data_IF_708710978648
#
_entry.id   IF_708710978648
#
_cell.length_a   1.000
_cell.length_b   1.000
_cell.length_c   1.000
_cell.angle_alpha   90.00
_cell.angle_beta   90.00
_cell.angle_gamma   90.00
#
_symmetry.space_group_name_H-M   'P 1'
#
loop_
_entity.id
_entity.type
_entity.pdbx_description
1 polymer ?
#
# COMPACT_ATOMS: atom_id res chain seq x y z
N UNK A 1 -9.89 15.40 2.14
CA UNK A 1 -8.43 15.93 3.41
C UNK A 1 -8.39 14.72 3.68
N UNK A 2 -9.01 13.69 4.41
CA UNK A 2 -8.79 12.91 5.28
C UNK A 2 -7.27 11.56 4.27
N UNK A 3 -7.77 11.49 2.68
CA UNK A 3 -7.06 10.65 1.86
C UNK A 3 -5.73 11.32 1.88
N UNK A 4 -5.70 12.27 2.04
CA UNK A 4 -4.14 13.28 1.71
C UNK A 4 -3.86 13.08 3.32
N UNK A 5 -4.12 12.99 4.37
CA UNK A 5 -3.16 12.73 5.98
C UNK A 5 -3.04 11.24 5.68
N UNK A 6 -3.20 10.47 5.00
CA UNK A 6 -3.08 8.80 5.00
C UNK A 6 -2.23 8.59 3.98
N UNK A 7 -2.16 9.17 2.94
CA UNK A 7 -1.24 9.21 1.79
C UNK A 7 0.36 9.95 2.39
N UNK A 8 0.06 10.49 3.22
CA UNK A 8 1.32 11.03 4.41
C UNK A 8 2.01 10.30 5.36
N UNK A 9 0.90 9.67 5.92
CA UNK A 9 1.30 8.68 7.05
C UNK A 9 2.01 7.58 6.61
N UNK A 10 1.49 6.73 4.73
CA UNK A 10 2.07 5.93 4.71
C UNK A 10 3.79 6.50 3.95
N UNK A 11 3.63 7.16 3.30
CA UNK A 11 4.92 7.91 3.36
C UNK A 11 5.88 7.97 4.34
N UNK A 12 5.66 8.35 5.71
CA UNK A 12 6.58 8.57 6.97
C UNK A 12 6.51 7.62 7.34
N UNK A 13 5.48 5.99 7.44
CA UNK A 13 6.05 4.60 7.57
C UNK A 13 7.29 4.35 6.53
N UNK A 14 6.72 4.31 5.19
CA UNK A 14 8.15 3.67 4.80
C UNK A 14 9.38 4.56 4.55
N UNK A 15 9.63 5.92 4.90
CA UNK A 15 10.59 6.61 5.17
C UNK A 15 11.56 5.60 6.46
N UNK A 16 10.57 5.75 7.15
CA UNK A 16 10.99 5.00 8.71
C UNK A 16 11.54 3.50 7.95
N UNK A 17 10.87 2.51 7.51
CA UNK A 17 10.89 1.59 7.07
C UNK A 17 12.85 2.04 6.06
N UNK A 18 12.90 2.63 5.48
CA UNK A 18 13.86 3.06 4.40
C UNK A 18 14.91 4.03 5.04
N UNK A 19 15.10 4.61 6.11
CA UNK A 19 16.25 5.24 6.52
C UNK A 19 17.45 4.70 6.84
N UNK A 20 17.27 3.31 7.17
CA UNK A 20 18.42 2.49 7.98
C UNK A 20 19.17 1.96 6.00
N UNK A 21 18.40 1.94 5.07
CA UNK A 21 19.08 1.68 3.51
C UNK A 21 19.80 2.69 2.88
N UNK A 22 19.99 1.81 1.26
CA UNK A 22 20.74 2.81 0.09
C UNK A 22 19.60 4.16 0.26
N UNK A 23 20.69 5.43 0.10
CA UNK A 23 19.97 6.54 -0.36
C UNK A 23 19.21 6.52 -1.41
N UNK A 24 19.75 5.66 -2.18
CA UNK A 24 19.16 5.57 -3.80
C UNK A 24 18.08 4.93 -3.42
N UNK A 25 17.82 3.60 -3.49
CA UNK A 25 16.44 2.95 -3.02
C UNK A 25 15.53 3.96 -1.99
N UNK A 26 15.71 4.91 -1.11
CA UNK A 26 14.90 5.22 -0.38
C UNK A 26 14.33 6.35 -0.94
N UNK A 27 15.26 6.79 -2.27
CA UNK A 27 14.56 8.38 -2.89
C UNK A 27 14.11 7.60 -4.04
N UNK A 28 14.49 5.96 -4.92
CA UNK A 28 13.50 5.81 -5.73
C UNK A 28 12.30 5.59 -5.91
N UNK A 29 12.18 4.78 -4.16
CA UNK A 29 10.71 4.55 -3.76
C UNK A 29 10.36 5.32 -3.08
N UNK A 30 10.54 6.30 -2.34
CA UNK A 30 9.74 7.75 -2.18
C UNK A 30 9.00 8.41 -3.21
N UNK A 31 10.13 8.36 -4.39
CA UNK A 31 9.68 8.89 -5.59
C UNK A 31 8.56 8.46 -6.03
N UNK A 32 8.30 6.93 -6.45
CA UNK A 32 7.83 6.11 -6.56
C UNK A 32 5.99 6.37 -5.68
N UNK A 33 5.78 6.27 -4.47
CA UNK A 33 5.36 6.47 -3.90
C UNK A 33 4.11 7.87 -3.72
N UNK A 34 5.19 8.96 -4.00
CA UNK A 34 4.36 10.00 -4.14
C UNK A 34 4.41 10.79 -5.06
N UNK A 35 4.76 9.96 -6.33
CA UNK A 35 3.93 10.52 -7.64
C UNK A 35 2.48 9.41 -7.84
N UNK A 36 2.65 8.07 -6.84
CA UNK A 36 1.62 7.06 -6.85
C UNK A 36 0.40 8.08 -6.13
N UNK A 37 0.96 8.33 -5.02
CA UNK A 37 -0.39 9.39 -4.70
C UNK A 37 -0.81 10.87 -4.66
N UNK A 38 -0.08 11.38 -5.83
CA UNK A 38 -0.66 13.03 -6.62
C UNK A 38 -1.27 11.56 -7.24
N UNK A 39 -1.26 11.12 -8.28
CA UNK A 39 -2.13 10.59 -9.81
C UNK A 39 -3.45 9.64 -8.81
N UNK A 40 -3.40 8.93 -7.53
CA UNK A 40 -4.23 8.69 -6.98
C UNK A 40 -5.17 9.14 -6.68
N UNK A 41 -4.77 10.60 -5.83
CA UNK A 41 -6.06 12.44 -5.32
C UNK A 41 -6.22 12.48 -6.31
N UNK A 42 -5.72 13.21 -7.74
CA UNK A 42 -6.09 13.46 -8.51
C UNK A 42 -7.22 12.59 -9.39
N UNK A 43 -6.98 11.20 -9.62
CA UNK A 43 -8.09 10.58 -9.97
C UNK A 43 -9.11 10.02 -9.26
N UNK A 44 -9.21 10.37 -8.11
CA UNK A 44 -10.16 10.07 -6.85
C UNK A 44 -11.03 11.38 -7.59
N UNK A 45 -10.91 12.54 -7.08
CA UNK A 45 -10.95 14.03 -7.03
C UNK A 45 -11.34 13.67 -8.32
N UNK A 46 -11.79 13.45 -8.95
CA UNK A 46 -11.92 13.34 -10.65
C UNK A 46 -13.25 12.47 -11.25
N UNK A 47 -13.54 10.94 -10.09
CA UNK A 47 -14.54 10.26 -10.21
C UNK A 47 -15.02 11.32 -9.60
N UNK A 48 -15.16 11.35 -8.44
CA UNK A 48 -15.65 12.26 -6.84
C UNK A 48 -16.78 13.52 -8.00
N UNK A 49 -15.93 14.07 -8.79
CA UNK A 49 -16.52 15.37 -9.21
C UNK A 49 -17.07 14.97 -10.43
N UNK A 50 -17.06 13.83 -11.40
CA UNK A 50 -17.43 13.80 -12.57
C UNK A 50 -18.84 13.14 -12.22
N UNK A 51 -18.84 11.79 -11.34
CA UNK A 51 -19.76 11.46 -10.94
C UNK A 51 -21.14 12.09 -9.97
N UNK A 52 -20.79 13.15 -9.13
CA UNK A 52 -21.05 13.95 -8.50
C UNK A 52 -21.69 12.91 -7.10
N UNK A 53 -20.80 12.24 -6.59
CA UNK A 53 -21.04 11.52 -5.94
C UNK A 53 -21.49 11.67 -4.33
N UNK A 54 -21.38 13.37 -3.93
CA UNK A 54 -22.15 13.82 -2.73
C UNK A 54 -23.21 14.50 -2.57
N UNK A 55 -23.40 14.69 -3.84
CA UNK A 55 -25.15 15.35 -4.25
C UNK A 55 -25.88 14.32 -4.82
N UNK A 56 -25.59 14.28 -6.01
CA UNK A 56 -26.44 13.09 -7.05
C UNK A 56 -26.21 12.29 -7.40
N UNK A 57 -25.79 11.02 -7.42
CA UNK A 57 -24.70 10.26 -8.17
C UNK A 57 -25.08 9.60 -9.21
N UNK A 58 -23.99 9.92 -9.89
CA UNK A 58 -24.52 9.25 -11.75
C UNK A 58 -24.12 7.78 -11.23
N UNK A 59 -25.12 7.08 -11.82
CA UNK A 59 -24.73 5.62 -12.28
C UNK A 59 -23.36 5.29 -12.73
N UNK A 60 -22.78 3.95 -12.03
CA UNK A 60 -21.45 3.76 -11.97
C UNK A 60 -20.17 4.29 -11.71
N UNK A 61 -20.86 5.64 -10.80
CA UNK A 61 -19.87 6.43 -10.38
C UNK A 61 -19.16 5.32 -9.19
N UNK A 62 -19.51 4.95 -8.51
CA UNK A 62 -19.60 3.84 -7.72
C UNK A 62 -18.87 2.86 -7.69
N UNK A 63 -18.72 2.07 -8.38
CA UNK A 63 -18.40 1.19 -9.55
C UNK A 63 -16.82 1.62 -10.14
N UNK A 64 -16.81 3.11 -10.41
CA UNK A 64 -15.45 3.64 -11.27
C UNK A 64 -14.40 4.33 -10.25
N UNK A 65 -15.48 4.41 -9.05
CA UNK A 65 -14.50 4.41 -7.42
C UNK A 65 -13.50 3.26 -7.50
N UNK A 66 -14.50 2.34 -7.13
CA UNK A 66 -14.18 0.59 -6.40
C UNK A 66 -12.93 0.29 -7.53
N UNK A 67 -13.33 0.48 -8.56
CA UNK A 67 -12.31 0.28 -9.46
C UNK A 67 -11.02 0.89 -9.87
N UNK A 68 -11.13 2.27 -9.28
CA UNK A 68 -10.20 2.84 -9.41
C UNK A 68 -9.28 3.10 -7.82
N UNK A 69 -10.15 2.71 -7.11
CA UNK A 69 -9.63 2.56 -5.26
C UNK A 69 -8.79 0.94 -5.15
N UNK A 70 -9.78 0.20 -6.20
CA UNK A 70 -8.90 -1.33 -6.43
C UNK A 70 -7.45 -1.54 -6.78
N UNK A 71 -7.23 -0.82 -8.17
CA UNK A 71 -6.35 -0.95 -8.86
C UNK A 71 -5.11 -0.57 -8.34
N UNK A 72 -5.30 0.77 -7.23
CA UNK A 72 -4.28 2.08 -6.42
C UNK A 72 -4.02 0.71 -5.70
N UNK A 73 -4.54 0.07 -4.99
CA UNK A 73 -4.37 -1.00 -3.44
C UNK A 73 -3.62 -1.63 -4.03
N UNK A 74 -3.34 -2.32 -4.93
CA UNK A 74 -2.31 -3.35 -5.70
C UNK A 74 -1.17 -2.49 -5.83
N UNK A 75 -1.00 -1.24 -6.86
CA UNK A 75 0.10 -0.51 -7.06
C UNK A 75 0.20 -0.02 -5.56
N UNK A 76 -0.12 0.21 -4.54
CA UNK A 76 0.41 0.04 -3.50
C UNK A 76 1.30 -1.11 -2.32
N UNK A 77 0.54 -2.28 -2.66
CA UNK A 77 0.51 -3.14 -1.67
C UNK A 77 1.73 -3.88 -2.22
N UNK A 78 1.74 -4.00 -3.11
CA UNK A 78 2.39 -5.57 -3.72
C UNK A 78 3.83 -4.80 -3.94
N UNK A 79 4.22 -3.59 -4.24
CA UNK A 79 6.01 -2.75 -3.58
C UNK A 79 6.42 -3.03 -2.69
N UNK A 80 5.02 -2.18 -2.44
CA UNK A 80 5.53 -2.64 0.18
C UNK A 80 5.77 -4.00 0.00
N UNK A 81 4.94 -4.76 -0.24
CA UNK A 81 5.46 -6.15 0.30
C UNK A 81 6.69 -7.09 -0.28
N UNK A 82 6.97 -6.47 -1.44
CA UNK A 82 8.15 -6.79 -2.21
C UNK A 82 9.04 -6.21 -1.05
N UNK A 83 9.16 -5.12 -0.79
CA UNK A 83 10.26 -3.97 -0.34
C UNK A 83 10.59 -4.91 1.65
N UNK A 84 9.43 -5.20 1.60
CA UNK A 84 9.54 -5.59 3.49
C UNK A 84 9.78 -7.19 3.41
N UNK A 85 9.21 -7.66 2.50
CA UNK A 85 9.80 -9.35 2.58
C UNK A 85 11.90 -9.19 2.03
N UNK A 86 12.09 -8.06 1.55
CA UNK A 86 13.42 -8.43 1.06
C UNK A 86 14.42 -7.76 2.33
N UNK A 87 13.57 -7.18 3.36
CA UNK A 87 14.07 -6.97 4.49
C UNK A 87 13.95 -7.62 5.54
N UNK A 88 12.79 -8.02 5.35
CA UNK A 88 13.11 -9.31 6.67
C UNK A 88 13.18 -10.34 6.27
N UNK A 89 13.49 -10.98 4.64
CA UNK A 89 14.56 -12.10 4.90
C UNK A 89 16.12 -12.01 4.92
N UNK A 90 16.32 -10.49 4.92
CA UNK A 90 18.04 -10.41 5.16
C UNK A 90 17.92 -10.36 6.91
N UNK A 91 16.84 -9.84 7.72
CA UNK A 91 16.63 -9.88 9.27
C UNK A 91 16.80 -11.24 9.70
N UNK A 92 15.96 -12.28 8.84
CA UNK A 92 16.08 -13.52 9.28
C UNK A 92 17.43 -14.37 9.00
N UNK A 93 18.39 -14.05 7.65
CA UNK A 93 19.09 -15.04 7.80
C UNK A 93 20.34 -14.89 8.58
N UNK A 94 20.02 -13.07 9.44
CA UNK A 94 20.85 -12.66 10.52
C UNK A 94 20.44 -13.23 11.76
N UNK A 95 19.40 -13.38 12.15
CA UNK A 95 18.81 -13.46 13.18
C UNK A 95 19.02 -15.09 13.60
N UNK A 96 18.77 -16.31 12.46
CA UNK A 96 18.69 -17.49 13.07
C UNK A 96 19.62 -18.41 12.28
N UNK A 97 20.29 -18.91 13.45
CA UNK A 97 21.78 -19.40 12.81
C UNK A 97 21.84 -20.68 12.29
N UNK A 98 20.53 -21.96 12.91
CA UNK A 98 20.56 -23.02 12.13
C UNK A 98 20.13 -22.85 11.17
N UNK A 99 19.99 -23.66 10.11
CA UNK A 99 19.24 -24.11 8.76
C UNK A 99 18.26 -24.20 8.84
N UNK A 100 17.71 -24.99 9.44
CA UNK A 100 16.51 -25.86 9.75
C UNK A 100 15.78 -24.38 10.48
N UNK A 101 15.90 -23.27 11.46
CA UNK A 101 15.46 -22.49 11.99
C UNK A 101 14.69 -21.67 10.84
N UNK A 102 16.07 -21.16 10.02
CA UNK A 102 15.99 -20.43 9.44
C UNK A 102 15.00 -20.50 8.28
N UNK A 103 14.50 -21.94 7.68
CA UNK A 103 13.97 -22.37 6.63
C UNK A 103 12.48 -22.53 6.93
N UNK A 104 12.27 -22.51 8.61
CA UNK A 104 10.92 -22.45 8.92
C UNK A 104 10.50 -21.15 8.92
N UNK A 105 11.62 -20.70 9.80
CA UNK A 105 10.81 -18.74 9.84
C UNK A 105 10.17 -18.15 8.42
N UNK A 106 11.37 -18.49 7.49
CA UNK A 106 11.08 -17.87 6.24
C UNK A 106 9.34 -18.14 5.78
N UNK A 107 9.51 -19.92 5.97
CA UNK A 107 7.86 -20.09 5.47
C UNK A 107 6.48 -19.04 6.52
N UNK A 108 6.78 -19.20 7.63
CA UNK A 108 6.26 -18.32 8.78
C UNK A 108 6.08 -17.02 8.39
N UNK A 109 7.08 -16.43 7.56
CA UNK A 109 7.34 -14.90 7.17
C UNK A 109 6.16 -15.01 5.97
N UNK A 110 6.28 -15.88 5.02
CA UNK A 110 5.84 -15.48 3.95
C UNK A 110 4.25 -15.94 3.88
N UNK A 111 4.08 -16.76 4.96
CA UNK A 111 2.42 -17.01 5.14
C UNK A 111 2.05 -15.72 6.00
N UNK A 112 2.67 -15.15 6.86
CA UNK A 112 2.51 -13.37 7.52
C UNK A 112 2.11 -12.39 5.93
N UNK A 113 3.31 -12.74 5.19
CA UNK A 113 3.29 -11.34 4.46
C UNK A 113 2.31 -11.68 3.64
N UNK A 114 1.49 -12.81 2.84
CA UNK A 114 0.45 -13.15 2.06
C UNK A 114 -0.70 -12.53 2.81
N UNK A 115 -0.95 -13.09 4.42
CA UNK A 115 -1.94 -12.62 5.13
C UNK A 115 -2.20 -11.23 5.32
N UNK A 116 -1.36 -10.90 5.44
CA UNK A 116 -1.24 -9.03 6.42
C UNK A 116 -1.49 -8.53 4.60
N UNK A 117 -1.24 -9.18 3.58
CA UNK A 117 -0.79 -8.26 1.98
C UNK A 117 -2.53 -8.20 1.79
N UNK A 118 -2.82 -9.15 2.18
CA UNK A 118 -4.58 -9.34 2.05
C UNK A 118 -5.52 -8.33 2.42
N UNK A 119 -5.45 -8.58 4.17
CA UNK A 119 -5.61 -7.33 5.05
C UNK A 119 -5.47 -6.06 4.45
N UNK A 120 -4.47 -5.85 4.41
CA UNK A 120 -3.89 -4.45 3.53
C UNK A 120 -4.39 -4.10 2.41
N UNK A 121 -5.27 -4.90 1.85
CA UNK A 121 -5.20 -4.43 0.24
C UNK A 121 -7.40 -3.77 0.99
N UNK A 122 -7.53 -4.87 1.92
CA UNK A 122 -9.31 -4.91 2.00
C UNK A 122 -8.87 -3.46 2.83
N UNK A 123 -8.29 -3.35 4.06
CA UNK A 123 -8.00 -1.90 4.60
C UNK A 123 -7.65 -0.73 4.00
N UNK A 124 -7.51 -0.75 2.79
CA UNK A 124 -6.60 0.46 1.76
C UNK A 124 -7.90 0.73 0.99
N UNK A 125 -9.20 -0.69 0.61
CA UNK A 125 -10.02 -0.29 0.06
C UNK A 125 -11.07 0.08 0.88
N UNK A 126 -11.38 -0.38 1.50
CA UNK A 126 -12.22 0.16 3.27
C UNK A 126 -12.15 1.72 3.41
N UNK A 127 -10.50 2.22 3.54
CA UNK A 127 -10.19 3.44 3.57
C UNK A 127 -10.57 4.62 2.69
N UNK A 128 -10.84 4.74 1.40
CA UNK A 128 -10.63 5.25 0.80
C UNK A 128 -11.87 4.74 -0.35
N UNK A 129 -12.47 3.93 -0.68
CA UNK A 129 -13.90 3.69 -1.04
C UNK A 129 -14.44 4.52 -0.05
N UNK A 130 -14.33 3.75 1.33
CA UNK A 130 -15.42 3.84 2.07
C UNK A 130 -16.62 2.54 2.29
N UNK A 131 -17.44 2.92 3.09
CA UNK A 131 -18.72 1.94 3.48
C UNK A 131 -19.28 2.40 2.38
N UNK A 132 -19.86 2.31 1.05
CA UNK A 132 -20.92 2.90 0.68
C UNK A 132 -22.11 2.76 1.22
N UNK A 133 -22.44 4.60 1.39
CA UNK A 133 -24.03 3.80 1.97
C UNK A 133 -25.33 3.35 1.60
#
# INVERSE_FOLDING_TARGET
>A
MLEIILCLMLLAVLYAVLRKGSRKLMFTVLGYYIILSVVFIIGLNQIDSNYQLYTDPVDGGFAAKFNWVATFAYLYIIPFIILLSYKLFKWVNKAFHTALSRIAMKFVLIASLIFGGYIAMFAFVLTFYGFAP
#
